data_IF_306276110336
#
_entry.id   IF_306276110336
#
_cell.length_a   1.000
_cell.length_b   1.000
_cell.length_c   1.000
_cell.angle_alpha   90.00
_cell.angle_beta   90.00
_cell.angle_gamma   90.00
#
_symmetry.space_group_name_H-M   'P 1'
#
loop_
_entity.id
_entity.type
_entity.pdbx_description
1 polymer ?
#
# COMPACT_ATOMS: atom_id res chain seq x y z
N UNK A 1 5.83 45.22 3.13
CA UNK A 1 6.40 43.91 4.28
C UNK A 1 4.79 43.70 4.54
N UNK A 2 4.24 43.30 3.85
CA UNK A 2 2.86 42.12 3.55
C UNK A 2 3.41 40.84 3.49
N UNK A 3 3.87 40.38 2.73
CA UNK A 3 4.44 38.98 2.09
C UNK A 3 5.12 38.02 3.39
N UNK A 4 5.29 39.17 4.52
CA UNK A 4 6.05 38.57 5.46
C UNK A 4 5.20 37.87 6.26
N UNK A 5 4.19 38.92 6.78
CA UNK A 5 2.57 38.40 7.66
C UNK A 5 2.07 37.49 6.74
N UNK A 6 1.91 37.52 5.47
CA UNK A 6 0.75 36.41 4.70
C UNK A 6 1.61 35.06 4.86
N UNK A 7 2.94 34.58 4.94
CA UNK A 7 3.32 33.70 4.77
C UNK A 7 3.77 32.98 6.10
N UNK A 8 3.92 34.16 7.50
CA UNK A 8 3.62 33.60 8.73
C UNK A 8 2.60 32.63 8.80
N UNK A 9 1.60 33.05 8.18
CA UNK A 9 0.09 32.54 8.72
C UNK A 9 -0.26 31.46 8.03
N UNK A 10 0.45 31.51 6.34
CA UNK A 10 0.37 30.23 5.89
C UNK A 10 0.98 29.16 6.53
N UNK A 11 2.22 29.31 7.01
CA UNK A 11 2.84 28.57 7.50
C UNK A 11 2.38 27.93 9.38
N UNK A 12 1.43 28.76 9.82
CA UNK A 12 1.04 28.39 10.84
C UNK A 12 -0.29 27.39 10.08
N UNK A 13 -1.10 27.74 9.48
CA UNK A 13 -2.49 27.27 8.93
C UNK A 13 -1.72 25.47 8.66
N UNK A 14 -1.09 25.80 7.81
CA UNK A 14 -0.06 24.28 7.36
C UNK A 14 -0.08 23.34 8.37
N UNK A 15 0.58 24.06 9.63
CA UNK A 15 0.74 23.14 10.81
C UNK A 15 -0.73 22.82 11.91
N UNK A 16 -1.42 23.85 11.63
CA UNK A 16 -2.71 23.31 12.24
C UNK A 16 -3.23 22.08 11.55
N UNK A 17 -3.26 22.15 9.91
CA UNK A 17 -3.78 21.34 9.15
C UNK A 17 -2.87 19.81 9.42
N UNK A 18 -1.96 19.92 9.48
CA UNK A 18 -0.79 18.12 9.88
C UNK A 18 -1.01 17.94 11.49
N UNK A 19 -1.47 18.96 11.98
CA UNK A 19 -2.53 17.88 13.16
C UNK A 19 -3.35 17.64 12.83
N UNK A 20 -4.22 17.40 11.72
CA UNK A 20 -5.71 16.64 11.68
C UNK A 20 -5.20 15.53 10.73
N UNK A 21 -4.20 15.15 10.54
CA UNK A 21 -3.97 14.07 9.97
C UNK A 21 -3.54 12.92 10.66
N UNK A 22 -4.37 12.03 10.68
CA UNK A 22 -4.38 10.87 11.74
C UNK A 22 -2.99 9.69 11.33
N UNK A 23 -2.14 9.91 12.06
CA UNK A 23 -1.01 9.01 11.67
C UNK A 23 -1.43 7.64 12.10
N UNK A 24 -1.26 6.62 11.78
CA UNK A 24 -1.85 5.26 11.99
C UNK A 24 -0.83 5.07 13.18
N UNK A 25 -0.94 4.02 14.20
CA UNK A 25 -0.25 3.69 15.16
C UNK A 25 0.56 2.93 14.89
N UNK A 26 1.81 2.87 15.59
CA UNK A 26 2.56 1.85 14.68
C UNK A 26 2.10 0.13 15.10
N UNK A 27 1.16 -0.05 15.71
CA UNK A 27 0.66 -1.32 15.25
C UNK A 27 -0.37 -1.83 14.42
N UNK A 28 -1.01 -0.52 13.93
CA UNK A 28 -2.41 -0.30 12.71
C UNK A 28 -1.09 -0.45 11.18
N UNK A 29 0.26 0.43 11.48
CA UNK A 29 0.62 -0.08 10.32
C UNK A 29 1.67 -1.65 10.17
N UNK A 30 1.12 -2.36 11.54
CA UNK A 30 2.07 -3.77 11.22
C UNK A 30 0.71 -4.11 10.50
N UNK A 31 -0.45 -4.26 11.08
CA UNK A 31 -1.29 -4.78 10.98
C UNK A 31 -1.84 -4.78 9.25
N UNK A 32 -2.14 -3.35 9.04
CA UNK A 32 -2.04 -3.22 7.46
C UNK A 32 -1.20 -3.92 6.78
N UNK A 33 -0.01 -4.10 7.15
CA UNK A 33 1.21 -4.77 6.37
C UNK A 33 0.80 -6.37 6.19
N UNK A 34 0.18 -6.68 7.24
CA UNK A 34 0.27 -8.39 7.43
C UNK A 34 -0.87 -8.45 6.53
N UNK A 35 -1.41 -7.80 6.46
CA UNK A 35 -2.87 -8.31 5.90
C UNK A 35 -2.54 -7.89 4.45
N UNK A 36 -1.75 -7.23 3.86
CA UNK A 36 -1.19 -7.58 2.43
C UNK A 36 -0.59 -8.52 2.01
N UNK A 37 0.68 -8.60 3.13
CA UNK A 37 1.61 -9.82 2.74
C UNK A 37 0.61 -11.32 3.02
N UNK A 38 -0.31 -11.09 3.71
CA UNK A 38 -1.57 -12.28 3.32
C UNK A 38 -2.19 -12.62 2.28
N UNK A 39 -2.28 -11.11 1.65
CA UNK A 39 -3.43 -11.81 0.54
C UNK A 39 -1.92 -11.41 -0.90
N UNK A 40 -1.11 -11.08 -0.98
CA UNK A 40 -0.32 -11.46 -2.01
C UNK A 40 0.39 -12.86 -2.21
N UNK A 41 0.20 -13.35 -0.98
CA UNK A 41 0.63 -14.97 -0.78
C UNK A 41 -0.61 -15.84 -1.19
N UNK A 42 -1.62 -15.35 -0.80
CA UNK A 42 -2.69 -16.00 -1.86
C UNK A 42 -2.81 -16.06 -3.21
N UNK A 43 -2.38 -14.36 -3.81
CA UNK A 43 -2.64 -14.15 -5.41
C UNK A 43 -1.40 -15.45 -5.84
N UNK A 44 -0.23 -15.45 -4.98
CA UNK A 44 1.08 -15.88 -5.68
C UNK A 44 0.66 -17.43 -5.95
N UNK A 45 0.04 -17.67 -4.82
CA UNK A 45 -0.46 -19.46 -4.78
C UNK A 45 -1.31 -19.57 -5.66
N UNK A 46 -2.30 -18.93 -6.02
CA UNK A 46 -3.25 -19.09 -7.18
C UNK A 46 -2.66 -18.95 -8.28
N UNK A 47 -1.68 -18.09 -8.85
CA UNK A 47 -1.06 -18.02 -9.91
C UNK A 47 -0.19 -18.88 -10.35
N UNK A 48 0.86 -19.70 -9.29
CA UNK A 48 1.91 -20.61 -8.98
C UNK A 48 0.91 -22.08 -9.52
N UNK A 49 -0.24 -22.28 -9.20
CA UNK A 49 -1.18 -23.70 -9.45
C UNK A 49 -1.52 -23.01 -10.79
N UNK A 50 -2.19 -22.50 -11.14
CA UNK A 50 -2.70 -22.38 -12.78
C UNK A 50 -1.57 -22.37 -13.50
N UNK A 51 -0.44 -21.50 -13.39
CA UNK A 51 0.72 -21.96 -14.34
C UNK A 51 1.07 -23.27 -14.23
N UNK A 52 1.04 -24.04 -13.12
CA UNK A 52 1.43 -25.59 -13.30
C UNK A 52 0.33 -26.83 -14.04
N UNK A 53 -0.39 -26.29 -14.09
CA UNK A 53 -1.56 -26.69 -14.39
C UNK A 53 -1.69 -26.43 -15.85
N UNK A 54 -1.02 -25.35 -16.28
CA UNK A 54 -1.64 -24.39 -17.73
C UNK A 54 -0.18 -25.64 -18.13
N UNK A 55 1.45 -25.24 -17.79
CA UNK A 55 2.45 -25.96 -18.24
C UNK A 55 2.23 -27.43 -18.39
N UNK A 56 1.43 -28.06 -17.38
CA UNK A 56 1.01 -29.27 -17.63
C UNK A 56 -0.17 -29.86 -18.78
N UNK A 57 -1.01 -29.34 -18.83
CA UNK A 57 -1.73 -29.13 -20.03
C UNK A 57 -1.20 -28.84 -21.09
N UNK A 58 -0.39 -28.19 -21.48
CA UNK A 58 0.52 -28.18 -22.83
C UNK A 58 1.41 -28.85 -22.99
N UNK A 59 2.33 -29.59 -22.00
CA UNK A 59 2.77 -30.56 -21.93
C UNK A 59 2.54 -31.97 -22.49
N UNK A 60 1.48 -32.25 -21.83
CA UNK A 60 0.34 -33.18 -22.69
C UNK A 60 -0.13 -33.21 -24.24
N UNK A 61 -0.62 -31.83 -24.52
CA UNK A 61 -0.92 -31.07 -26.24
C UNK A 61 -0.20 -30.94 -26.95
N UNK A 62 1.56 -30.93 -26.63
CA UNK A 62 2.42 -31.08 -27.36
C UNK A 62 3.38 -32.27 -27.66
N UNK A 63 2.82 -33.40 -26.69
CA UNK A 63 3.61 -34.77 -27.26
C UNK A 63 2.53 -35.61 -27.96
#
# INVERSE_FOLDING_TARGET
MAWTEQLREFVKDVRVEITKVSWPSRTELRDSTVVVIASVFMVAAFVFVVDRVLSFGIGLLFR
#
